data_IF_891258753195
#
_entry.id   IF_891258753195
#
_cell.length_a   1.000
_cell.length_b   1.000
_cell.length_c   1.000
_cell.angle_alpha   90.00
_cell.angle_beta   90.00
_cell.angle_gamma   90.00
#
_symmetry.space_group_name_H-M   'P 1'
#
loop_
_entity.id
_entity.type
_entity.pdbx_description
1 polymer ?
#
# COMPACT_ATOMS: atom_id res chain seq x y z
N UNK A 1 -4.47 -16.37 -15.07
CA UNK A 1 -3.94 -15.49 -14.35
C UNK A 1 -5.23 -14.15 -15.22
N UNK A 2 -5.50 -13.29 -14.08
CA UNK A 2 -6.28 -12.15 -14.18
C UNK A 2 -5.52 -11.17 -14.73
N UNK A 3 -5.74 -10.06 -15.35
CA UNK A 3 -5.13 -8.45 -16.01
C UNK A 3 -6.27 -7.80 -15.83
N UNK A 4 -6.53 -6.36 -14.75
CA UNK A 4 -7.15 -5.69 -15.30
C UNK A 4 -6.88 -4.41 -14.41
N UNK A 5 -7.36 -3.16 -13.98
CA UNK A 5 -7.14 -1.96 -13.00
C UNK A 5 -7.10 -2.24 -11.41
N UNK A 6 -5.77 -1.89 -11.09
CA UNK A 6 -6.17 -1.66 -9.49
C UNK A 6 -6.65 0.24 -9.17
N UNK A 7 -7.33 -0.01 -8.21
CA UNK A 7 -7.77 1.25 -7.61
C UNK A 7 -7.32 0.78 -6.38
N UNK A 8 -7.11 2.02 -5.50
CA UNK A 8 -6.77 2.09 -4.41
C UNK A 8 -7.69 3.40 -3.59
N UNK A 9 -8.80 3.46 -2.40
CA UNK A 9 -9.80 4.12 -2.75
C UNK A 9 -10.01 4.16 -1.08
N UNK A 10 -9.48 5.46 -0.48
CA UNK A 10 -9.53 6.31 1.08
C UNK A 10 -11.32 6.52 1.11
N UNK A 11 -11.40 5.46 2.12
CA UNK A 11 -13.09 5.33 2.53
C UNK A 11 -12.46 6.09 4.00
N UNK A 12 -12.34 6.83 4.77
CA UNK A 12 -12.42 7.41 5.82
C UNK A 12 -11.34 6.65 6.33
N UNK A 13 -11.55 6.73 7.62
CA UNK A 13 -10.24 5.25 8.40
C UNK A 13 -9.84 4.01 7.80
N UNK A 14 -10.36 3.83 6.59
CA UNK A 14 -10.69 2.38 5.91
C UNK A 14 -10.02 2.93 4.17
N UNK A 15 -9.18 2.08 3.91
CA UNK A 15 -8.45 1.49 2.45
C UNK A 15 -9.25 0.87 1.55
N UNK A 16 -9.56 0.90 0.79
CA UNK A 16 -10.39 -0.02 -0.41
C UNK A 16 -9.26 -0.19 -1.74
N UNK A 17 -9.16 -1.55 -2.13
CA UNK A 17 -7.92 -1.78 -2.97
C UNK A 17 -9.00 -2.53 -3.86
N UNK A 18 -9.25 -2.17 -4.73
CA UNK A 18 -10.06 -2.89 -5.83
C UNK A 18 -9.38 -3.17 -7.21
N UNK A 19 -9.89 -4.48 -7.65
CA UNK A 19 -9.86 -4.86 -9.13
C UNK A 19 -10.69 -4.70 -9.96
N UNK A 20 -10.40 -4.27 -11.10
CA UNK A 20 -11.61 -3.85 -11.64
C UNK A 20 -11.33 -4.22 -12.89
N UNK A 21 -11.88 -5.05 -13.60
CA UNK A 21 -11.96 -4.64 -15.61
C UNK A 21 -11.78 -3.44 -15.98
N UNK A 22 -11.07 -3.39 -16.55
CA UNK A 22 -10.76 -1.74 -17.34
C UNK A 22 -11.45 -1.45 -18.42
N UNK A 23 -12.19 -2.10 -18.84
CA UNK A 23 -13.23 -1.90 -19.95
C UNK A 23 -14.54 -1.26 -19.14
N UNK A 24 -15.26 -2.18 -18.59
CA UNK A 24 -16.32 -2.71 -17.82
C UNK A 24 -16.42 -1.73 -16.70
N UNK A 25 -14.90 -1.63 -15.76
CA UNK A 25 -15.16 -1.19 -14.22
C UNK A 25 -15.91 -2.37 -13.55
N UNK A 26 -16.81 -3.65 -14.03
CA UNK A 26 -16.49 -4.70 -13.42
C UNK A 26 -15.84 -4.73 -12.08
N UNK A 27 -15.97 -5.14 -10.87
CA UNK A 27 -15.31 -5.42 -9.74
C UNK A 27 -14.76 -6.71 -9.49
N UNK A 28 -13.80 -7.19 -9.86
CA UNK A 28 -13.29 -8.84 -9.53
C UNK A 28 -13.06 -9.29 -8.25
N UNK A 29 -12.70 -8.09 -7.60
CA UNK A 29 -12.21 -9.13 -5.98
C UNK A 29 -11.93 -7.05 -5.51
N UNK A 30 -12.03 -7.30 -4.00
CA UNK A 30 -12.17 -5.90 -3.04
C UNK A 30 -11.08 -6.43 -1.76
N UNK A 31 -10.14 -5.79 -1.55
CA UNK A 31 -8.95 -5.97 -0.42
C UNK A 31 -9.46 -4.53 0.68
N UNK A 32 -10.46 -4.92 1.71
CA UNK A 32 -10.18 -4.30 2.60
C UNK A 32 -9.22 -4.28 3.69
N UNK A 33 -8.76 -2.62 3.89
CA UNK A 33 -7.67 -2.35 4.82
C UNK A 33 -8.06 -1.50 6.07
N UNK A 34 -8.49 -1.70 7.32
CA UNK A 34 -8.92 -0.99 8.59
C UNK A 34 -7.45 -0.67 8.93
N UNK A 35 -7.58 0.69 9.60
CA UNK A 35 -6.67 0.92 10.28
C UNK A 35 -6.09 0.19 11.30
N UNK A 36 -4.17 0.36 11.57
CA UNK A 36 -3.29 -0.77 11.46
C UNK A 36 -3.61 -2.07 11.44
N UNK A 37 -4.21 -2.45 10.32
CA UNK A 37 -4.34 -3.71 9.57
C UNK A 37 -3.40 -3.60 8.24
N UNK A 38 -2.73 -2.83 7.79
CA UNK A 38 -1.86 -2.89 6.15
C UNK A 38 -1.13 -4.13 6.33
N UNK A 39 -0.09 -4.67 7.38
CA UNK A 39 0.58 -6.08 7.40
C UNK A 39 -0.31 -6.92 7.03
N UNK A 40 -1.70 -6.98 7.68
CA UNK A 40 -2.79 -8.49 7.29
C UNK A 40 -3.60 -8.24 6.39
N UNK A 41 -4.14 -7.24 5.61
CA UNK A 41 -4.66 -6.56 4.13
C UNK A 41 -3.61 -7.12 2.88
N UNK A 42 -2.31 -6.49 3.21
CA UNK A 42 -1.39 -6.16 2.31
C UNK A 42 0.44 -6.83 2.42
N UNK A 43 1.01 -7.91 1.83
CA UNK A 43 2.04 -8.39 2.28
C UNK A 43 3.09 -8.51 0.74
N UNK A 44 4.02 -7.48 1.06
CA UNK A 44 5.24 -7.62 0.20
C UNK A 44 6.00 -9.00 -0.42
N UNK A 45 6.21 -9.10 -1.22
CA UNK A 45 6.86 -10.34 -1.48
C UNK A 45 8.41 -9.65 -1.51
N UNK A 46 9.15 -10.69 -0.50
CA UNK A 46 10.97 -10.73 -0.25
C UNK A 46 11.60 -10.46 -1.08
N UNK A 47 11.55 -11.12 -1.95
CA UNK A 47 12.15 -10.91 -3.47
C UNK A 47 12.03 -10.12 -4.64
N UNK A 48 10.97 -9.58 -4.71
CA UNK A 48 10.37 -8.71 -5.91
C UNK A 48 9.54 -7.22 -5.36
N UNK A 49 9.77 -6.51 -5.80
CA UNK A 49 9.51 -5.63 -5.38
C UNK A 49 7.71 -4.80 -6.46
N UNK A 50 8.04 -5.67 -7.01
CA UNK A 50 6.67 -5.92 -7.90
C UNK A 50 5.53 -6.37 -7.70
N UNK A 51 5.75 -7.59 -6.54
CA UNK A 51 4.34 -8.64 -6.29
C UNK A 51 4.35 -8.54 -4.40
N UNK A 52 3.08 -8.32 -4.50
CA UNK A 52 2.27 -8.78 -3.07
C UNK A 52 0.88 -9.80 -3.40
N UNK A 53 0.68 -9.68 -1.47
CA UNK A 53 -0.52 -10.27 -1.50
C UNK A 53 -1.54 -9.81 -1.25
N UNK A 54 -2.51 -9.75 -1.86
CA UNK A 54 -3.68 -9.17 -0.99
C UNK A 54 -4.37 -10.27 -0.21
N UNK A 55 -5.03 -10.32 1.07
CA UNK A 55 -6.35 -10.86 2.00
C UNK A 55 -7.63 -10.36 1.50
N UNK A 56 -8.01 -11.20 0.56
CA UNK A 56 -9.56 -10.62 0.19
C UNK A 56 -10.55 -11.40 1.29
N UNK A 57 -11.56 -10.80 1.40
CA UNK A 57 -12.65 -11.45 2.73
C UNK A 57 -14.05 -10.66 1.82
N UNK A 58 -14.85 -12.00 1.76
CA UNK A 58 -16.05 -12.70 1.60
C UNK A 58 -17.23 -12.78 2.87
N UNK A 59 -17.57 -12.02 3.41
CA UNK A 59 -18.41 -12.27 4.31
C UNK A 59 -16.98 -12.97 5.61
N UNK A 60 -17.76 -14.40 5.79
CA UNK A 60 -16.53 -15.38 6.82
C UNK A 60 -15.35 -15.83 6.16
N UNK A 61 -15.15 -16.14 4.87
CA UNK A 61 -14.45 -16.25 4.13
C UNK A 61 -13.68 -15.62 3.82
N UNK A 62 -12.25 -16.00 3.95
CA UNK A 62 -10.68 -15.34 3.17
C UNK A 62 -10.09 -15.95 2.19
N UNK A 63 -9.64 -15.22 1.27
CA UNK A 63 -8.47 -15.60 0.14
C UNK A 63 -7.45 -15.09 0.13
N UNK A 64 -6.23 -15.52 -0.42
CA UNK A 64 -4.96 -14.61 -0.26
C UNK A 64 -5.36 -14.48 -2.36
N UNK A 65 -4.69 -13.59 -2.95
CA UNK A 65 -4.37 -13.31 -4.31
C UNK A 65 -2.90 -12.84 -4.68
N UNK A 66 -2.12 -12.99 -5.32
CA UNK A 66 -1.49 -12.59 -6.17
C UNK A 66 -1.27 -11.69 -6.63
N UNK A 67 -0.75 -10.18 -6.41
CA UNK A 67 -0.97 -8.57 -6.67
C UNK A 67 0.29 -8.56 -7.63
N UNK A 68 0.86 -8.58 -8.98
CA UNK A 68 2.12 -7.85 -9.95
C UNK A 68 1.47 -6.85 -10.67
N UNK A 69 2.48 -6.26 -10.66
CA UNK A 69 2.90 -5.09 -11.46
C UNK A 69 4.14 -5.20 -12.46
N UNK A 70 3.19 -4.80 -13.93
CA UNK A 70 4.37 -4.72 -14.86
C UNK A 70 5.29 -4.18 -14.33
N UNK A 71 5.43 -2.90 -14.28
CA UNK A 71 6.68 -1.83 -13.99
C UNK A 71 6.18 -1.44 -11.83
N UNK A 72 8.24 -1.46 -12.02
CA UNK A 72 8.47 -0.92 -10.92
C UNK A 72 8.26 -0.39 -10.14
N UNK A 73 8.05 1.28 -11.19
CA UNK A 73 7.52 2.28 -10.57
C UNK A 73 5.54 2.31 -9.93
N UNK A 74 5.04 1.50 -11.05
CA UNK A 74 3.64 0.85 -10.48
C UNK A 74 3.67 0.33 -9.46
N UNK A 75 4.17 -0.50 -9.30
CA UNK A 75 4.21 -1.24 -7.66
C UNK A 75 5.15 -0.30 -6.76
N UNK A 76 5.82 0.90 -6.95
CA UNK A 76 5.92 1.78 -6.17
C UNK A 76 4.87 2.65 -5.50
N UNK A 77 4.24 3.03 -6.60
CA UNK A 77 3.34 4.16 -6.44
C UNK A 77 2.05 3.43 -6.00
N UNK A 78 1.96 2.09 -6.01
CA UNK A 78 0.66 1.40 -5.04
C UNK A 78 0.67 1.24 -3.38
N UNK A 79 2.29 1.58 -3.16
CA UNK A 79 2.53 0.78 -2.34
C UNK A 79 3.14 2.30 -1.50
N UNK A 80 3.17 2.92 -1.89
CA UNK A 80 2.83 4.87 -1.70
C UNK A 80 1.99 4.90 -1.49
N UNK A 81 1.19 5.15 -2.08
CA UNK A 81 -0.86 5.12 -1.86
C UNK A 81 -0.95 4.31 -0.48
N UNK A 82 -0.90 2.93 -0.10
CA UNK A 82 -1.60 2.56 1.03
C UNK A 82 -0.56 2.99 2.61
N UNK A 83 0.96 3.29 1.87
CA UNK A 83 1.78 3.83 3.43
C UNK A 83 1.27 5.41 3.99
N UNK A 84 0.73 6.11 2.49
CA UNK A 84 0.25 7.71 2.96
C UNK A 84 -0.78 7.25 3.59
N UNK A 85 -1.92 6.59 2.82
CA UNK A 85 -3.18 6.58 3.71
C UNK A 85 -3.37 6.52 4.84
N UNK A 86 -2.47 5.10 5.61
CA UNK A 86 -2.02 4.80 6.68
C UNK A 86 -1.80 5.63 7.75
N UNK A 87 -0.85 6.57 7.05
CA UNK A 87 0.08 7.52 7.90
C UNK A 87 -1.05 8.55 8.24
N UNK A 88 -2.20 9.08 6.87
CA UNK A 88 -2.98 9.99 7.28
C UNK A 88 -4.35 9.68 8.56
N UNK A 89 -4.37 8.35 8.02
CA UNK A 89 -5.35 8.06 9.83
C UNK A 89 -4.63 8.33 10.81
N UNK A 90 -3.73 7.45 10.99
CA UNK A 90 -3.15 7.50 12.14
C UNK A 90 -2.70 9.06 12.63
N UNK A 91 -2.58 9.74 12.21
CA UNK A 91 -2.31 11.37 12.14
C UNK A 91 -3.80 11.92 12.75
N UNK A 92 -5.05 11.40 12.36
CA UNK A 92 -6.45 12.19 12.27
C UNK A 92 -6.50 11.41 13.79
N UNK A 93 -6.61 10.29 14.12
CA UNK A 93 -6.73 9.61 15.35
C UNK A 93 -5.87 10.35 16.51
N UNK A 94 -4.46 10.40 15.98
CA UNK A 94 -4.33 11.33 17.61
C UNK A 94 -4.43 12.48 17.67
N UNK A 95 -4.22 13.40 16.68
CA UNK A 95 -5.29 14.92 16.64
C UNK A 95 -6.64 15.38 16.96
N UNK A 96 -7.41 13.73 17.15
CA UNK A 96 -8.70 13.94 18.04
C UNK A 96 -8.58 12.84 19.68
N UNK A 97 -7.02 12.50 19.69
CA UNK A 97 -6.76 12.34 20.98
C UNK A 97 -6.09 12.97 21.97
N UNK A 98 -5.53 14.28 21.57
CA UNK A 98 -4.97 15.40 22.44
C UNK A 98 -3.97 14.87 23.48
N UNK A 99 -2.69 15.29 23.10
CA UNK A 99 -1.28 15.49 23.65
C UNK A 99 -0.50 14.99 23.55
N UNK A 100 0.94 15.69 22.98
CA UNK A 100 2.39 15.18 23.02
C UNK A 100 3.23 14.55 22.61
N UNK A 101 3.79 14.17 21.66
CA UNK A 101 5.28 13.87 21.43
C UNK A 101 5.54 12.56 20.53
N UNK A 102 6.09 12.68 19.60
CA UNK A 102 6.18 11.41 18.91
C UNK A 102 7.08 11.83 17.18
N UNK A 103 8.17 12.42 17.39
CA UNK A 103 9.14 12.16 16.53
C UNK A 103 9.61 11.51 15.62
N UNK A 104 9.50 11.46 14.41
CA UNK A 104 9.79 10.62 13.58
C UNK A 104 9.89 11.26 11.98
N UNK A 105 11.16 11.86 12.28
CA UNK A 105 12.20 12.46 11.15
C UNK A 105 11.83 10.98 10.04
N UNK A 106 11.21 11.29 8.70
CA UNK A 106 11.98 11.49 7.34
C UNK A 106 13.41 11.87 6.58
N UNK A 107 13.99 11.39 7.47
CA UNK A 107 15.39 11.97 6.71
C UNK A 107 15.95 11.02 5.58
N UNK A 108 15.42 11.36 4.43
CA UNK A 108 15.94 10.67 3.17
C UNK A 108 17.58 10.98 2.83
N UNK A 109 18.14 10.16 3.57
CA UNK A 109 19.75 10.18 3.42
C UNK A 109 19.80 9.33 2.20
N UNK A 110 19.87 10.02 1.04
CA UNK A 110 20.92 9.74 0.36
C UNK A 110 22.07 9.89 0.13
N UNK A 111 22.48 8.67 0.33
CA UNK A 111 24.07 8.32 0.62
C UNK A 111 24.23 7.55 -0.79
N UNK A 112 24.69 9.01 -1.79
CA UNK A 112 25.30 8.79 -3.07
C UNK A 112 27.03 8.49 -2.30
N UNK A 113 27.37 7.54 -1.80
CA UNK A 113 28.87 7.18 -2.03
C UNK A 113 29.29 7.63 -2.95
N UNK A 114 30.70 8.10 -3.05
CA UNK A 114 32.28 8.35 -3.38
C UNK A 114 32.06 7.76 -4.84
N UNK A 115 32.41 9.18 -5.52
CA UNK A 115 33.51 8.84 -7.06
C UNK A 115 34.46 10.05 -6.89
N UNK A 116 35.58 10.34 -5.95
CA UNK A 116 36.56 11.18 -5.73
C UNK A 116 37.77 9.95 -6.39
N UNK A 117 38.00 10.41 -7.95
CA UNK A 117 39.32 10.15 -8.39
C UNK A 117 40.26 10.90 -8.62
N UNK A 118 41.08 10.47 -7.33
CA UNK A 118 42.22 11.28 -7.54
C UNK A 118 43.26 10.70 -8.59
N UNK A 119 43.72 11.63 -9.60
CA UNK A 119 45.31 12.30 -10.02
C UNK A 119 44.82 13.46 -11.04
#
# INVERSE_FOLDING_TARGET
IWSGRVQVVSCGERCEILLEDPNSRELFAACFMNPGQHEAAVESVHDSSRYFVLRIEDGPKHAFIGLGFAERNEAFDFNMALLDHEKHVRRENEEVGGDSGGDSQYHIDIHHAVNHRLK
#
